data_IF_675516066251
#
_entry.id   IF_675516066251
#
_cell.length_a   1.000
_cell.length_b   1.000
_cell.length_c   1.000
_cell.angle_alpha   90.00
_cell.angle_beta   90.00
_cell.angle_gamma   90.00
#
_symmetry.space_group_name_H-M   'P 1'
#
loop_
_entity.id
_entity.type
_entity.pdbx_description
1 polymer ?
#
# COMPACT_ATOMS: atom_id res chain seq x y z
N UNK A 1 12.67 0.15 -63.84
CA UNK A 1 11.97 0.02 -62.82
C UNK A 1 11.62 0.73 -61.77
N UNK A 2 10.67 1.97 -62.08
CA UNK A 2 10.61 2.60 -60.86
C UNK A 2 9.78 2.75 -59.98
N UNK A 3 9.53 2.95 -58.97
CA UNK A 3 9.04 2.73 -57.69
C UNK A 3 8.32 3.85 -56.49
N UNK A 4 7.11 4.42 -57.32
CA UNK A 4 6.47 5.53 -56.21
C UNK A 4 6.45 5.03 -54.64
N UNK A 5 7.03 6.43 -54.13
CA UNK A 5 6.96 5.40 -52.42
C UNK A 5 5.42 7.07 -52.12
N UNK A 6 4.81 6.30 -51.67
CA UNK A 6 3.17 7.11 -51.27
C UNK A 6 3.58 6.95 -49.85
N UNK A 7 3.22 8.46 -49.62
CA UNK A 7 3.13 8.86 -48.15
C UNK A 7 1.48 8.50 -47.97
N UNK A 8 1.68 7.95 -46.61
CA UNK A 8 0.00 8.00 -46.00
C UNK A 8 -0.36 9.17 -45.78
N UNK A 9 -1.63 9.82 -45.84
CA UNK A 9 -2.24 10.89 -45.23
C UNK A 9 -2.57 10.86 -43.95
N UNK A 10 -2.03 11.76 -42.80
CA UNK A 10 -2.21 11.44 -41.49
C UNK A 10 -3.93 12.17 -41.40
N UNK A 11 -4.69 11.50 -40.59
CA UNK A 11 -6.07 12.24 -40.79
C UNK A 11 -6.27 12.57 -38.92
N UNK A 12 -5.72 13.42 -38.32
CA UNK A 12 -5.98 14.18 -37.34
C UNK A 12 -7.17 14.66 -36.61
N UNK A 13 -8.23 13.67 -36.43
CA UNK A 13 -9.33 13.40 -35.44
C UNK A 13 -9.15 14.04 -34.36
N UNK A 14 -9.01 15.16 -33.67
CA UNK A 14 -9.48 16.09 -32.36
C UNK A 14 -10.68 15.84 -32.19
N UNK A 15 -10.64 14.62 -30.80
CA UNK A 15 -12.43 14.12 -30.09
C UNK A 15 -11.77 15.23 -28.90
N UNK A 16 -12.17 16.13 -29.38
CA UNK A 16 -12.71 17.06 -28.00
C UNK A 16 -13.22 16.15 -26.90
N UNK A 17 -13.23 16.06 -25.34
CA UNK A 17 -13.46 15.17 -24.63
C UNK A 17 -14.32 16.81 -24.25
N UNK A 18 -15.71 16.77 -23.99
CA UNK A 18 -16.76 17.68 -23.75
C UNK A 18 -16.89 17.12 -21.99
N UNK A 19 -16.49 17.96 -21.17
CA UNK A 19 -16.86 17.65 -19.52
C UNK A 19 -18.47 18.05 -19.59
N UNK A 20 -19.11 16.79 -19.46
CA UNK A 20 -20.81 17.07 -19.10
C UNK A 20 -20.66 17.09 -17.79
N UNK A 21 -20.31 18.55 -17.22
CA UNK A 21 -21.00 18.87 -16.02
C UNK A 21 -22.32 18.85 -15.68
N UNK A 22 -22.60 17.60 -14.88
CA UNK A 22 -24.01 17.89 -14.67
C UNK A 22 -24.85 18.98 -13.77
N UNK A 23 -24.98 20.02 -14.71
CA UNK A 23 -25.60 21.07 -13.42
C UNK A 23 -26.90 20.56 -13.15
N UNK A 24 -27.32 20.05 -11.97
CA UNK A 24 -28.21 20.33 -11.00
C UNK A 24 -28.26 21.45 -10.39
N UNK A 25 -28.77 22.40 -10.58
CA UNK A 25 -29.02 23.35 -10.01
C UNK A 25 -29.84 23.43 -8.70
N UNK A 26 -29.63 23.97 -7.77
CA UNK A 26 -30.26 24.11 -6.71
C UNK A 26 -29.99 25.33 -5.92
N UNK A 27 -30.96 26.32 -6.31
CA UNK A 27 -31.41 27.55 -6.31
C UNK A 27 -30.95 27.80 -4.43
N UNK A 28 -30.08 28.67 -3.93
CA UNK A 28 -30.21 29.92 -2.76
C UNK A 28 -30.86 28.77 -1.15
N UNK A 29 -30.18 29.12 -0.34
CA UNK A 29 -30.22 30.06 0.60
C UNK A 29 -29.05 29.88 1.63
N UNK A 30 -28.57 31.61 1.62
CA UNK A 30 -27.52 31.73 2.65
C UNK A 30 -28.32 31.84 4.34
N UNK A 31 -27.22 31.17 4.87
CA UNK A 31 -27.94 30.98 6.21
C UNK A 31 -26.71 31.79 7.28
N UNK A 32 -26.78 33.42 7.09
CA UNK A 32 -25.75 33.65 7.90
C UNK A 32 -26.14 33.49 9.44
N UNK A 33 -25.16 32.76 10.18
CA UNK A 33 -25.12 32.20 11.17
C UNK A 33 -24.17 33.48 12.10
N UNK A 34 -24.48 33.99 13.33
CA UNK A 34 -23.82 34.74 14.38
C UNK A 34 -23.26 33.57 15.27
N UNK A 35 -21.69 33.98 15.23
CA UNK A 35 -21.98 33.38 16.64
C UNK A 35 -21.16 34.01 17.79
N UNK A 36 -22.58 34.03 18.96
CA UNK A 36 -22.08 34.64 20.22
C UNK A 36 -21.44 33.59 20.94
N UNK A 37 -20.64 34.32 21.77
CA UNK A 37 -19.55 33.42 22.96
C UNK A 37 -20.93 33.37 24.12
N UNK A 38 -20.92 32.20 24.63
CA UNK A 38 -21.33 32.34 25.99
C UNK A 38 -20.12 32.27 26.92
N UNK A 39 -20.47 32.20 28.07
CA UNK A 39 -19.49 32.12 29.55
C UNK A 39 -19.62 31.01 29.84
N UNK A 40 -19.21 30.00 30.72
CA UNK A 40 -18.51 28.69 30.98
C UNK A 40 -18.84 28.88 32.18
N UNK A 41 -19.88 28.19 32.36
CA UNK A 41 -20.68 27.45 33.99
C UNK A 41 -19.87 26.50 34.13
N UNK A 42 -19.25 25.57 35.15
CA UNK A 42 -18.90 24.82 35.67
C UNK A 42 -19.78 23.81 36.15
N UNK A 43 -20.22 23.06 35.89
CA UNK A 43 -21.04 21.92 36.43
C UNK A 43 -20.71 20.67 36.37
N UNK A 44 -20.06 20.26 37.45
CA UNK A 44 -19.58 18.98 38.27
C UNK A 44 -20.75 18.11 37.32
N UNK A 45 -20.28 16.85 36.58
CA UNK A 45 -21.36 15.70 35.72
C UNK A 45 -21.54 15.03 36.78
N UNK A 46 -22.99 14.45 37.36
CA UNK A 46 -24.08 13.88 37.61
C UNK A 46 -23.32 12.41 37.55
N UNK A 47 -23.10 11.61 38.51
CA UNK A 47 -22.50 10.36 38.52
C UNK A 47 -23.97 9.42 37.74
N UNK A 48 -23.34 8.24 37.18
CA UNK A 48 -23.88 7.47 36.05
C UNK A 48 -24.27 5.95 36.99
N UNK A 49 -25.60 5.64 37.47
CA UNK A 49 -25.82 4.82 37.97
C UNK A 49 -25.55 3.42 37.19
N UNK A 50 -24.74 2.57 38.01
CA UNK A 50 -24.00 1.32 36.96
C UNK A 50 -22.73 1.44 36.32
N UNK A 51 -21.93 2.45 35.91
CA UNK A 51 -20.50 2.18 36.39
C UNK A 51 -19.56 1.53 36.88
N UNK A 52 -19.31 0.42 36.78
CA UNK A 52 -18.60 -0.44 37.43
C UNK A 52 -17.28 0.90 38.29
N UNK A 53 -17.17 0.05 39.40
CA UNK A 53 -16.11 0.73 40.49
C UNK A 53 -14.70 0.27 40.00
N UNK A 54 -13.97 0.92 39.46
CA UNK A 54 -12.72 1.29 39.38
C UNK A 54 -11.74 1.20 41.01
N UNK A 55 -11.54 0.39 41.31
CA UNK A 55 -10.90 0.62 42.45
C UNK A 55 -8.95 1.30 42.25
N UNK A 56 -8.97 2.27 42.35
CA UNK A 56 -7.40 3.15 42.47
C UNK A 56 -6.22 1.81 42.78
N UNK A 57 -5.28 1.78 41.93
CA UNK A 57 -4.26 1.14 41.99
C UNK A 57 -3.40 1.99 43.11
N UNK A 58 -2.79 1.54 44.33
CA UNK A 58 -1.87 2.56 44.79
C UNK A 58 -0.02 2.29 43.68
N UNK A 59 0.28 3.63 43.83
CA UNK A 59 1.69 3.99 43.02
C UNK A 59 2.76 3.19 44.10
N UNK A 60 3.64 2.25 43.69
CA UNK A 60 5.12 2.31 44.10
C UNK A 60 5.20 3.81 44.87
N UNK A 61 5.68 3.37 45.84
CA UNK A 61 6.10 3.95 47.30
C UNK A 61 7.77 4.47 47.23
N UNK A 62 8.43 5.28 46.61
CA UNK A 62 9.48 5.88 46.41
C UNK A 62 10.61 5.78 47.60
N UNK A 63 10.15 5.13 48.81
CA UNK A 63 11.24 4.70 50.06
C UNK A 63 11.39 3.26 50.61
N UNK A 64 12.14 2.61 49.79
CA UNK A 64 12.28 1.35 50.75
C UNK A 64 13.73 1.01 50.58
N UNK A 65 14.64 1.52 51.09
CA UNK A 65 16.22 1.17 51.30
C UNK A 65 15.84 -0.47 51.58
N UNK A 66 16.76 -1.01 50.95
CA UNK A 66 16.72 -2.36 51.57
C UNK A 66 18.61 -3.23 50.77
N UNK A 67 19.69 -3.41 50.84
CA UNK A 67 20.44 -4.52 51.10
C UNK A 67 20.52 -5.19 49.51
N UNK A 68 21.42 -4.17 48.57
CA UNK A 68 21.79 -5.12 47.21
C UNK A 68 23.14 -6.27 47.76
N UNK A 69 22.47 -7.65 47.00
CA UNK A 69 23.54 -8.24 47.25
C UNK A 69 23.58 -7.87 45.23
N UNK A 70 24.70 -8.38 45.05
CA UNK A 70 25.30 -8.12 43.41
C UNK A 70 25.07 -9.28 42.75
N UNK A 71 23.77 -9.32 42.59
CA UNK A 71 23.10 -9.49 41.19
C UNK A 71 24.03 -9.47 39.85
N UNK A 72 25.34 -10.02 39.68
CA UNK A 72 25.69 -9.94 38.05
C UNK A 72 24.76 -10.32 37.05
N UNK A 73 23.58 -9.80 36.90
CA UNK A 73 22.84 -9.79 35.30
C UNK A 73 23.76 -8.94 34.37
N UNK A 74 24.27 -10.74 34.31
CA UNK A 74 24.86 -10.50 32.87
C UNK A 74 23.71 -10.02 32.01
N UNK A 75 23.65 -8.92 31.71
CA UNK A 75 23.23 -8.15 30.09
C UNK A 75 23.60 -8.13 29.33
N UNK A 76 23.38 -9.64 28.14
CA UNK A 76 23.83 -10.04 27.09
C UNK A 76 23.26 -9.06 26.38
N UNK A 77 23.21 -7.92 26.53
CA UNK A 77 22.30 -7.05 25.34
C UNK A 77 23.91 -6.90 24.19
N UNK A 78 23.96 -8.00 23.84
CA UNK A 78 25.02 -8.35 22.53
C UNK A 78 23.47 -8.17 21.45
N UNK A 79 23.37 -7.12 21.21
CA UNK A 79 22.25 -7.21 20.47
C UNK A 79 22.92 -7.24 18.67
N UNK A 80 22.48 -8.48 18.60
CA UNK A 80 22.30 -9.49 17.49
C UNK A 80 20.90 -9.19 16.69
N UNK A 81 21.29 -7.63 16.00
CA UNK A 81 20.55 -7.84 14.84
C UNK A 81 20.56 -8.92 14.07
N UNK A 82 19.15 -9.35 14.56
CA UNK A 82 18.93 -10.64 13.84
C UNK A 82 18.23 -10.53 12.15
N UNK A 83 19.61 -10.88 11.31
CA UNK A 83 19.22 -9.95 10.20
C UNK A 83 18.21 -11.11 9.58
N UNK A 84 17.03 -10.30 9.15
CA UNK A 84 15.76 -10.59 8.26
C UNK A 84 16.23 -11.09 6.93
N UNK A 85 16.43 -12.31 6.79
CA UNK A 85 16.72 -12.68 5.47
C UNK A 85 15.24 -13.08 4.28
N UNK A 86 15.01 -12.83 3.52
CA UNK A 86 13.95 -12.86 2.36
C UNK A 86 14.00 -13.73 1.82
N UNK A 87 13.04 -14.50 1.31
CA UNK A 87 12.69 -15.59 1.00
C UNK A 87 12.94 -15.56 -0.97
N UNK A 88 13.82 -16.71 -1.15
CA UNK A 88 14.03 -15.97 -2.54
C UNK A 88 13.42 -16.01 -4.03
N UNK A 89 12.07 -16.29 -3.39
CA UNK A 89 11.13 -15.80 -4.97
C UNK A 89 10.79 -14.41 -4.49
N UNK A 90 10.99 -14.05 -3.09
CA UNK A 90 10.63 -12.37 -2.82
C UNK A 90 11.55 -11.66 -3.13
N UNK A 91 13.23 -11.96 -3.22
CA UNK A 91 14.29 -11.41 -3.91
C UNK A 91 14.71 -11.26 -4.91
N UNK A 92 15.00 -10.23 -5.40
CA UNK A 92 15.50 -9.94 -6.82
C UNK A 92 15.93 -10.58 -7.42
N UNK A 93 15.33 -11.40 -8.84
CA UNK A 93 15.86 -12.25 -9.42
C UNK A 93 14.80 -13.01 -10.55
N UNK A 94 15.06 -14.06 -11.28
CA UNK A 94 14.33 -14.70 -12.34
C UNK A 94 13.58 -15.81 -11.36
N UNK A 95 13.74 -16.17 -10.09
CA UNK A 95 12.85 -17.59 -9.86
C UNK A 95 10.70 -17.29 -9.54
N UNK A 96 10.55 -15.94 -9.75
CA UNK A 96 9.18 -16.07 -9.83
C UNK A 96 8.96 -14.70 -10.64
N UNK A 97 8.08 -15.03 -11.84
CA UNK A 97 7.63 -13.87 -12.68
C UNK A 97 5.70 -14.28 -11.74
N UNK A 98 5.64 -12.73 -11.81
CA UNK A 98 3.96 -12.40 -11.36
C UNK A 98 3.94 -10.96 -12.01
N UNK A 99 2.51 -11.35 -12.56
CA UNK A 99 2.02 -9.91 -13.70
C UNK A 99 0.90 -9.70 -12.48
N UNK A 100 0.90 -8.41 -11.96
CA UNK A 100 0.22 -7.54 -10.91
C UNK A 100 -1.10 -7.63 -11.24
N UNK A 101 -1.78 -7.28 -12.79
CA UNK A 101 -2.27 -7.53 -12.91
C UNK A 101 -3.44 -8.60 -13.63
N UNK A 102 -2.47 -9.63 -12.95
CA UNK A 102 -3.43 -11.55 -13.13
C UNK A 102 -3.78 -12.12 -11.90
N UNK A 103 -4.63 -12.74 -11.83
CA UNK A 103 -4.49 -13.90 -11.31
C UNK A 103 -3.44 -14.13 -10.26
N UNK A 104 -3.19 -14.84 -8.97
CA UNK A 104 -2.64 -15.86 -8.72
C UNK A 104 -2.29 -17.19 -8.96
N UNK A 105 -3.13 -17.39 -9.34
CA UNK A 105 -3.18 -18.66 -10.22
C UNK A 105 -1.85 -18.62 -11.41
N UNK A 106 -2.08 -17.34 -12.00
CA UNK A 106 -0.85 -17.28 -12.94
C UNK A 106 0.26 -17.01 -13.04
N UNK A 107 0.81 -17.41 -11.33
CA UNK A 107 2.10 -17.05 -11.09
C UNK A 107 3.31 -18.05 -12.14
N UNK A 108 4.22 -17.68 -13.04
CA UNK A 108 4.95 -18.70 -13.22
C UNK A 108 6.09 -18.38 -12.13
N UNK A 109 6.46 -19.90 -11.36
CA UNK A 109 7.92 -20.26 -10.93
C UNK A 109 8.83 -20.75 -12.14
N UNK A 110 9.93 -20.43 -11.63
CA UNK A 110 11.21 -20.71 -12.43
C UNK A 110 11.67 -22.31 -12.73
N UNK A 111 11.63 -23.50 -13.53
CA UNK A 111 11.79 -24.55 -13.83
C UNK A 111 12.89 -25.19 -12.64
N UNK A 112 12.41 -25.98 -11.46
CA UNK A 112 12.74 -26.45 -10.53
C UNK A 112 12.18 -25.81 -8.95
N UNK A 113 11.26 -24.46 -8.84
CA UNK A 113 10.77 -24.38 -7.70
C UNK A 113 9.24 -25.26 -8.11
N UNK A 114 9.26 -25.69 -6.44
CA UNK A 114 7.78 -26.33 -6.08
C UNK A 114 6.42 -25.14 -6.35
N UNK A 115 5.69 -25.04 -6.49
CA UNK A 115 4.54 -24.43 -6.11
C UNK A 115 4.05 -23.87 -4.91
N UNK A 116 4.61 -25.33 -3.82
CA UNK A 116 4.33 -25.45 -2.10
C UNK A 116 5.56 -24.62 -1.88
N UNK A 117 6.17 -23.51 -2.59
CA UNK A 117 7.32 -22.34 -2.13
C UNK A 117 6.17 -21.06 -1.46
N UNK A 118 5.14 -21.14 -2.52
CA UNK A 118 4.57 -20.03 -2.36
C UNK A 118 3.64 -19.52 -1.03
N UNK A 119 3.68 -21.34 -0.54
CA UNK A 119 3.55 -21.53 1.19
C UNK A 119 4.15 -21.18 2.49
N UNK A 120 5.64 -21.11 1.69
CA UNK A 120 6.97 -21.24 2.57
C UNK A 120 6.50 -19.66 3.12
N UNK A 121 7.63 -19.32 4.18
CA UNK A 121 7.33 -18.00 5.38
C UNK A 121 8.06 -16.89 4.64
N UNK A 122 7.78 -15.95 3.65
CA UNK A 122 7.99 -15.33 3.42
C UNK A 122 9.62 -14.05 3.62
N UNK A 123 9.93 -14.71 5.20
CA UNK A 123 10.94 -13.94 6.32
C UNK A 123 11.22 -15.02 6.99
N UNK A 124 12.94 -14.94 7.36
CA UNK A 124 12.96 -15.69 8.36
C UNK A 124 14.37 -14.76 9.53
N UNK A 125 14.09 -14.32 10.52
CA UNK A 125 12.87 -15.51 11.35
C UNK A 125 11.47 -15.27 10.85
N UNK A 126 10.71 -15.71 11.21
CA UNK A 126 8.81 -15.50 10.47
C UNK A 126 8.59 -14.07 11.59
N UNK A 127 7.78 -13.62 10.93
CA UNK A 127 7.09 -12.66 11.45
C UNK A 127 5.88 -12.62 11.17
N UNK A 128 4.74 -11.60 12.22
CA UNK A 128 3.39 -11.58 12.04
C UNK A 128 3.20 -10.56 11.23
N UNK A 129 4.00 -9.38 10.68
CA UNK A 129 3.44 -8.06 9.97
C UNK A 129 4.56 -7.04 9.24
N UNK A 130 4.56 -6.65 8.35
CA UNK A 130 5.32 -6.38 7.01
C UNK A 130 4.96 -5.03 6.49
N UNK A 131 5.36 -4.69 6.41
CA UNK A 131 5.50 -3.02 5.26
C UNK A 131 6.11 -3.32 4.04
N UNK A 132 5.43 -2.88 2.95
CA UNK A 132 6.03 -2.60 1.94
C UNK A 132 5.38 -1.18 1.05
N UNK A 133 6.81 -0.72 1.06
CA UNK A 133 6.85 0.53 0.46
C UNK A 133 7.23 0.10 -1.60
N UNK A 134 6.25 1.44 -2.27
CA UNK A 134 6.63 1.62 -3.20
C UNK A 134 6.94 3.00 -3.51
N UNK A 135 8.69 2.65 -3.96
CA UNK A 135 9.74 4.26 -4.02
C UNK A 135 9.31 5.05 -4.55
N UNK A 136 8.46 4.55 -6.65
CA UNK A 136 7.80 5.51 -7.43
C UNK A 136 6.74 5.98 -6.71
N UNK A 137 5.73 5.65 -5.74
CA UNK A 137 4.26 5.80 -5.13
C UNK A 137 4.12 5.98 -3.80
N UNK A 138 5.28 6.84 -3.01
CA UNK A 138 5.37 6.97 -1.87
C UNK A 138 3.69 7.70 -1.00
N UNK A 139 2.08 7.59 -1.67
CA UNK A 139 1.72 8.17 -1.20
C UNK A 139 0.74 6.23 -0.94
N UNK A 140 1.62 5.29 -1.17
CA UNK A 140 0.69 4.10 -1.13
C UNK A 140 1.55 3.24 0.15
N UNK A 141 1.07 2.70 0.91
CA UNK A 141 2.26 1.49 1.46
C UNK A 141 0.99 -0.06 1.58
N UNK A 142 1.89 -1.01 1.52
CA UNK A 142 1.10 -1.86 1.65
C UNK A 142 1.63 -2.69 2.80
N UNK A 143 0.73 -3.21 3.78
CA UNK A 143 0.51 -3.96 5.15
C UNK A 143 0.12 -5.30 5.34
N UNK A 144 1.00 -6.03 5.35
CA UNK A 144 0.57 -7.70 5.30
C UNK A 144 0.69 -8.35 6.58
N UNK A 145 -0.31 -8.72 6.90
CA UNK A 145 -0.74 -8.84 8.16
C UNK A 145 -1.00 -10.45 8.40
N UNK A 146 -0.08 -11.24 9.18
CA UNK A 146 -0.47 -12.81 9.69
C UNK A 146 0.22 -13.37 10.99
N UNK A 147 -0.56 -13.56 11.67
CA UNK A 147 -0.37 -13.98 13.00
C UNK A 147 0.35 -15.07 13.24
N UNK A 148 0.25 -15.91 12.44
CA UNK A 148 1.19 -16.96 12.21
C UNK A 148 2.22 -17.15 11.59
N UNK A 149 2.81 -16.34 10.77
CA UNK A 149 4.05 -16.03 9.86
C UNK A 149 3.46 -15.63 8.35
N UNK A 150 3.81 -14.67 7.80
CA UNK A 150 3.69 -14.06 6.72
C UNK A 150 4.41 -15.32 5.46
N UNK A 151 3.44 -15.55 4.74
CA UNK A 151 4.15 -16.11 3.76
C UNK A 151 4.31 -15.19 2.31
N UNK A 152 4.82 -15.72 1.34
CA UNK A 152 4.93 -15.55 -0.54
C UNK A 152 4.05 -15.46 -0.52
N UNK A 153 2.98 -16.22 -0.41
CA UNK A 153 1.74 -15.86 -0.95
C UNK A 153 0.86 -15.11 -0.41
N UNK A 154 1.09 -15.00 0.82
CA UNK A 154 0.12 -13.71 1.34
C UNK A 154 0.83 -12.34 1.03
N UNK A 155 2.27 -11.82 0.56
CA UNK A 155 2.86 -10.98 0.30
C UNK A 155 2.48 -10.93 -1.20
N UNK A 156 2.25 -11.79 -2.17
CA UNK A 156 2.00 -11.43 -3.43
C UNK A 156 0.49 -11.39 -3.63
N UNK A 157 -0.34 -11.94 -2.65
CA UNK A 157 -1.79 -11.53 -2.81
C UNK A 157 -2.41 -9.99 -2.13
N UNK A 158 -1.49 -9.53 -1.26
CA UNK A 158 -1.85 -8.13 -0.66
C UNK A 158 -1.17 -7.21 -1.52
N UNK A 159 -0.03 -7.18 -2.44
CA UNK A 159 0.21 -6.48 -3.33
C UNK A 159 -0.64 -6.46 -4.18
N UNK A 160 -1.06 -7.33 -4.99
CA UNK A 160 -2.14 -7.40 -5.58
C UNK A 160 -3.19 -6.87 -4.90
N UNK A 161 -3.90 -6.94 -4.60
CA UNK A 161 -4.99 -6.76 -3.74
C UNK A 161 -4.73 -4.57 -3.92
N UNK A 162 -4.11 -4.53 -3.30
CA UNK A 162 -3.66 -3.01 -2.76
C UNK A 162 -3.53 -2.45 -4.35
N UNK A 163 -2.85 -2.88 -5.25
CA UNK A 163 -2.49 -2.30 -6.53
C UNK A 163 -3.84 -2.24 -7.34
N UNK A 164 -4.80 -3.18 -7.38
CA UNK A 164 -5.77 -3.14 -8.49
C UNK A 164 -6.94 -2.79 -7.65
N UNK A 165 -6.87 -1.93 -6.66
CA UNK A 165 -8.13 -1.05 -5.70
C UNK A 165 -8.30 0.50 -6.62
N UNK A 166 -9.46 0.92 -6.99
CA UNK A 166 -9.36 2.06 -7.87
C UNK A 166 -9.40 3.27 -6.51
N UNK A 167 -8.95 4.46 -8.10
CA UNK A 167 -8.19 5.50 -6.95
C UNK A 167 -8.98 6.57 -6.88
N UNK A 168 -8.63 6.88 -5.07
CA UNK A 168 -9.39 7.86 -4.54
C UNK A 168 -9.25 9.48 -5.92
N UNK A 169 -9.91 10.66 -5.72
CA UNK A 169 -9.73 11.51 -6.15
C UNK A 169 -9.03 12.32 -5.44
N UNK A 170 -8.39 12.45 -3.86
CA UNK A 170 -7.55 12.89 -3.56
C UNK A 170 -6.21 12.59 -3.39
N UNK A 171 -6.46 10.72 -3.52
CA UNK A 171 -4.99 10.76 -3.97
C UNK A 171 -4.57 10.77 -5.34
N UNK A 172 -5.31 10.98 -6.46
CA UNK A 172 -5.42 11.05 -7.39
C UNK A 172 -4.37 12.38 -7.73
N UNK A 173 -4.79 13.56 -6.67
CA UNK A 173 -4.26 14.62 -6.73
C UNK A 173 -2.75 14.36 -6.21
N UNK A 174 -2.72 13.87 -4.50
CA UNK A 174 -1.39 13.80 -4.53
C UNK A 174 -0.28 13.66 -5.55
N UNK A 175 -0.52 12.56 -6.30
CA UNK A 175 -0.11 11.82 -7.64
C UNK A 175 0.62 12.31 -8.74
N UNK A 176 0.20 13.78 -8.55
CA UNK A 176 -0.08 14.95 -10.09
C UNK A 176 0.85 15.04 -10.76
N UNK A 177 2.07 14.64 -10.77
CA UNK A 177 3.26 14.01 -11.96
C UNK A 177 2.95 12.66 -12.47
N UNK A 178 2.57 11.86 -11.98
CA UNK A 178 2.31 10.64 -12.30
C UNK A 178 0.69 10.04 -13.02
N UNK A 179 -0.07 11.44 -12.77
CA UNK A 179 -1.68 11.20 -13.21
C UNK A 179 -1.74 11.21 -15.06
N UNK A 180 -0.87 11.56 -15.86
CA UNK A 180 -1.36 11.30 -17.34
C UNK A 180 -0.62 9.97 -17.62
N UNK A 181 0.47 9.79 -17.15
CA UNK A 181 0.77 8.08 -17.38
C UNK A 181 -0.26 7.13 -16.63
N UNK A 182 -0.78 7.76 -15.79
CA UNK A 182 -2.01 6.73 -15.07
C UNK A 182 -3.17 6.64 -15.96
N UNK A 183 -3.35 7.88 -16.82
CA UNK A 183 -4.66 7.72 -17.75
C UNK A 183 -4.42 7.03 -18.64
N UNK A 184 -3.04 7.34 -19.56
CA UNK A 184 -2.82 6.23 -20.69
C UNK A 184 -2.66 4.98 -20.37
N UNK A 185 -2.15 4.20 -19.36
CA UNK A 185 -2.45 3.26 -18.66
C UNK A 185 -3.64 2.33 -18.35
N UNK A 186 -4.55 3.05 -17.81
CA UNK A 186 -5.71 3.14 -17.63
C UNK A 186 -6.75 2.53 -18.66
N UNK A 187 -6.38 3.49 -19.74
CA UNK A 187 -7.06 3.78 -21.50
C UNK A 187 -6.20 1.97 -22.47
N UNK A 188 -4.71 2.25 -21.93
CA UNK A 188 -4.71 0.72 -22.45
C UNK A 188 -4.84 -0.34 -21.99
N UNK A 189 -5.47 -0.57 -20.85
CA UNK A 189 -5.77 -1.72 -20.26
C UNK A 189 -7.19 -1.99 -20.20
N UNK A 190 -8.34 -0.79 -20.26
CA UNK A 190 -9.64 -0.70 -20.29
C UNK A 190 -9.99 -1.09 -21.82
N UNK A 191 -9.15 -0.62 -22.64
CA UNK A 191 -9.48 -0.78 -24.11
C UNK A 191 -11.29 -0.75 -24.64
N UNK A 192 -11.81 -1.21 -25.55
CA UNK A 192 -13.12 -1.42 -25.53
C UNK A 192 -14.06 -2.21 -24.55
N UNK A 193 -13.25 -2.94 -23.21
CA UNK A 193 -13.97 -4.00 -22.38
C UNK A 193 -14.87 -2.78 -21.28
N UNK A 194 -16.11 -2.82 -21.11
CA UNK A 194 -16.61 -1.93 -20.19
C UNK A 194 -16.53 -2.24 -18.73
N UNK A 195 -16.23 -3.41 -18.36
CA UNK A 195 -16.18 -3.34 -17.54
C UNK A 195 -14.84 -3.40 -16.53
N UNK A 196 -13.77 -3.17 -17.31
CA UNK A 196 -12.54 -2.73 -17.12
C UNK A 196 -13.09 -0.80 -17.04
N UNK A 197 -13.65 -0.26 -17.56
CA UNK A 197 -13.68 0.94 -17.53
C UNK A 197 -14.41 1.22 -16.63
N UNK A 198 -15.74 0.54 -15.70
CA UNK A 198 -16.30 1.08 -15.30
C UNK A 198 -15.73 0.65 -13.44
N UNK A 199 -14.33 -0.06 -13.63
CA UNK A 199 -13.62 -0.08 -12.44
C UNK A 199 -12.84 1.64 -12.32
N UNK A 200 -12.77 2.36 -13.47
CA UNK A 200 -11.62 3.32 -13.18
C UNK A 200 -10.50 3.10 -13.32
N UNK A 201 -9.43 4.03 -12.62
CA UNK A 201 -8.07 4.28 -12.64
C UNK A 201 -8.29 3.74 -11.43
N UNK A 202 -7.36 2.20 -11.71
CA UNK A 202 -6.60 1.73 -10.27
C UNK A 202 -5.53 2.03 -10.17
N UNK A 203 -4.66 1.53 -8.72
CA UNK A 203 -2.98 2.54 -8.37
C UNK A 203 -1.94 1.43 -9.24
N UNK A 204 -2.16 0.45 -9.74
CA UNK A 204 -1.47 -0.56 -10.84
C UNK A 204 -1.35 0.49 -11.87
N UNK A 205 -2.01 1.20 -12.56
CA UNK A 205 -2.02 2.42 -13.43
C UNK A 205 -1.20 3.05 -13.58
N UNK A 206 -0.80 4.01 -12.02
CA UNK A 206 0.64 4.36 -11.98
C UNK A 206 1.96 4.02 -12.10
N UNK A 207 2.10 2.67 -12.12
CA UNK A 207 3.02 1.91 -12.56
C UNK A 207 3.53 1.82 -14.38
N UNK A 208 2.60 2.27 -15.04
CA UNK A 208 2.76 2.46 -16.33
C UNK A 208 3.20 1.15 -16.73
N UNK A 209 4.08 0.54 -17.66
CA UNK A 209 4.37 -0.19 -18.23
C UNK A 209 4.67 -1.31 -17.35
N UNK A 210 5.26 -0.86 -15.99
CA UNK A 210 6.46 -2.34 -14.91
C UNK A 210 5.23 -2.68 -14.30
N UNK A 211 4.38 -3.44 -15.18
CA UNK A 211 3.23 -4.57 -14.00
C UNK A 211 3.43 -6.15 -13.71
N UNK A 212 5.17 -6.45 -13.90
CA UNK A 212 5.86 -7.20 -13.57
C UNK A 212 6.44 -7.03 -11.94
N UNK A 213 6.35 -8.00 -10.80
CA UNK A 213 6.70 -8.36 -10.05
C UNK A 213 8.02 -8.27 -9.97
N UNK A 214 8.97 -7.45 -9.64
CA UNK A 214 10.95 -7.79 -9.86
C UNK A 214 11.86 -8.03 -8.33
N UNK A 215 11.17 -8.02 -7.64
CA UNK A 215 11.35 -8.25 -5.98
C UNK A 215 11.18 -7.42 -5.17
N UNK A 216 11.61 -7.66 -3.90
CA UNK A 216 11.60 -6.93 -2.51
C UNK A 216 13.04 -7.10 -2.08
N UNK A 217 13.70 -4.81 -2.03
CA UNK A 217 14.65 -5.10 -1.08
C UNK A 217 14.51 -4.37 0.21
N UNK A 218 15.31 -4.58 1.16
CA UNK A 218 15.03 -4.18 2.56
C UNK A 218 15.31 -2.16 2.17
N UNK A 219 14.88 -1.53 3.00
CA UNK A 219 14.40 -0.53 3.18
C UNK A 219 16.09 0.10 3.35
N UNK A 220 16.51 1.65 2.82
CA UNK A 220 17.77 1.83 2.56
C UNK A 220 17.81 2.89 3.67
N UNK A 221 16.52 3.41 4.71
CA UNK A 221 16.02 4.15 5.39
C UNK A 221 16.50 3.26 7.05
N UNK A 222 16.70 2.45 7.18
CA UNK A 222 17.14 1.49 8.25
C UNK A 222 15.80 1.27 8.83
N UNK A 223 14.50 1.27 8.28
CA UNK A 223 13.42 0.94 8.98
C UNK A 223 13.15 0.04 8.68
N UNK A 224 11.83 -1.06 9.57
CA UNK A 224 11.91 -2.12 9.06
C UNK A 224 10.61 -2.71 7.94
N UNK A 225 10.96 -2.18 7.14
CA UNK A 225 10.23 -1.75 5.59
C UNK A 225 10.75 -2.44 4.45
N UNK A 226 9.98 -2.86 3.45
CA UNK A 226 10.79 -3.42 2.60
C UNK A 226 10.14 -2.38 1.61
N UNK A 227 11.10 -2.22 -0.32
CA UNK A 227 10.86 -1.46 -1.26
C UNK A 227 10.63 -2.82 -1.95
N UNK A 228 9.20 -2.18 -2.62
CA UNK A 228 8.81 -2.71 -3.74
C UNK A 228 9.22 -2.81 -4.80
N UNK A 229 9.84 -3.58 -6.24
CA UNK A 229 10.63 -3.05 -7.65
C UNK A 229 9.25 -3.83 -8.55
N UNK A 230 9.37 -3.16 -9.75
CA UNK A 230 8.63 -3.56 -10.76
C UNK A 230 9.52 -3.40 -12.42
N UNK A 231 9.07 -4.29 -12.78
CA UNK A 231 9.81 -4.44 -14.50
C UNK A 231 8.82 -4.45 -15.26
N UNK A 232 9.44 -3.69 -16.37
CA UNK A 232 8.55 -3.91 -17.59
C UNK A 232 8.87 -5.64 -17.96
N UNK A 233 7.84 -6.27 -18.75
CA UNK A 233 8.01 -7.53 -19.40
C UNK A 233 9.16 -7.10 -21.29
N UNK A 234 10.61 -7.81 -20.50
CA UNK A 234 11.41 -6.96 -21.49
C UNK A 234 11.54 -8.45 -22.75
#
# INVERSE_FOLDING_TARGET
MNYRIGTPASSSHHRSWAVHSAQSGSSGQAFQGHWSALPGSSTSPSAIPNAPLLHPVSLPHPNAASHQSPMSYQHSSTSHSSFIVLHSLLSYGPNLRFNITQDLAHVQLRPGCSPTMLQELAVQPPVSHMIITIPELCAWTIEVVNPRGITVNNVLAMIRETLNRSVASHEMQRSSRAVNAAIDSFRARSRADPREHAQGVKRVDFLGPKVFFAGLARARDGSDSWEIHFAQNV
#
